data_IF_049131569212
#
_entry.id   IF_049131569212
#
_cell.length_a   1.000
_cell.length_b   1.000
_cell.length_c   1.000
_cell.angle_alpha   90.00
_cell.angle_beta   90.00
_cell.angle_gamma   90.00
#
_symmetry.space_group_name_H-M   'P 1'
#
loop_
_entity.id
_entity.type
_entity.pdbx_description
1 polymer ?
#
# COMPACT_ATOMS: atom_id res chain seq x y z
N UNK A 1 -0.70 -32.98 17.61
CA UNK A 1 0.26 -32.05 17.58
C UNK A 1 -0.56 -30.66 18.13
N UNK A 2 -0.09 -29.94 19.19
CA UNK A 2 -0.29 -28.99 19.79
C UNK A 2 -0.91 -28.19 18.54
N UNK A 3 -2.41 -27.33 18.99
CA UNK A 3 -2.07 -26.42 17.88
C UNK A 3 -1.52 -25.29 17.95
N UNK A 4 -0.85 -24.75 16.57
CA UNK A 4 0.09 -23.61 16.25
C UNK A 4 -0.75 -22.68 16.71
N UNK A 5 -0.08 -21.77 17.79
CA UNK A 5 -0.73 -19.98 18.18
C UNK A 5 -1.00 -19.35 16.99
N UNK A 6 -1.95 -18.86 16.44
CA UNK A 6 -2.38 -18.22 15.53
C UNK A 6 -1.97 -16.75 15.08
N UNK A 7 -0.87 -16.91 13.71
CA UNK A 7 -0.27 -15.92 13.50
C UNK A 7 -1.21 -14.46 13.38
N UNK A 8 0.04 -14.11 14.50
CA UNK A 8 -0.88 -12.15 14.23
C UNK A 8 -0.91 -11.56 12.62
N UNK A 9 -1.83 -10.88 12.65
CA UNK A 9 -1.83 -9.55 11.31
C UNK A 9 -2.20 -8.71 11.55
N UNK A 10 -2.17 -7.41 10.86
CA UNK A 10 -2.33 -6.06 10.88
C UNK A 10 -2.64 -5.85 8.99
N UNK A 11 -3.26 -4.76 8.80
CA UNK A 11 -3.53 -4.23 7.84
C UNK A 11 -3.41 -2.83 7.89
N UNK A 12 -2.64 -2.08 6.56
CA UNK A 12 -2.50 -0.74 6.11
C UNK A 12 -3.69 -0.62 5.22
N UNK A 13 -4.63 0.44 5.09
CA UNK A 13 -5.32 0.60 3.81
C UNK A 13 -5.08 2.18 3.36
N UNK A 14 -4.73 2.63 2.30
CA UNK A 14 -4.72 4.14 1.99
C UNK A 14 -6.30 4.67 1.33
N UNK A 15 -6.33 5.72 1.54
CA UNK A 15 -7.23 6.40 1.17
C UNK A 15 -7.04 7.69 0.38
N UNK A 16 -7.49 8.00 -1.21
CA UNK A 16 -7.24 9.66 -1.32
C UNK A 16 -8.71 10.16 -0.35
N UNK A 17 -8.36 11.41 -0.18
CA UNK A 17 -9.01 12.19 0.75
C UNK A 17 -9.62 13.31 -0.65
N UNK A 18 -10.65 13.74 -0.68
CA UNK A 18 -11.83 14.54 -1.50
C UNK A 18 -12.05 15.68 -0.49
N UNK A 19 -12.39 16.87 -1.13
CA UNK A 19 -13.32 17.87 -1.30
C UNK A 19 -14.65 17.73 -1.44
N UNK A 20 -15.59 18.21 -1.22
CA UNK A 20 -17.18 18.10 -2.09
C UNK A 20 -17.11 18.55 -2.98
N UNK A 21 -16.43 18.86 -3.86
CA UNK A 21 -16.50 18.83 -5.15
C UNK A 21 -15.68 17.83 -5.56
N UNK A 22 -15.31 16.73 -5.25
CA UNK A 22 -14.21 15.50 -5.69
C UNK A 22 -13.09 15.95 -6.10
N UNK A 23 -11.98 17.11 -5.28
CA UNK A 23 -10.61 17.76 -5.46
C UNK A 23 -10.15 16.65 -4.58
N UNK A 24 -8.95 16.51 -4.93
CA UNK A 24 -7.74 15.78 -4.10
C UNK A 24 -7.52 17.35 -3.09
N UNK A 25 -7.84 17.02 -1.60
CA UNK A 25 -7.18 17.99 -0.96
C UNK A 25 -6.72 17.15 0.43
N UNK A 26 -5.58 17.64 0.99
CA UNK A 26 -4.96 17.18 2.43
C UNK A 26 -5.39 16.56 3.34
N UNK A 27 -5.23 15.48 4.55
CA UNK A 27 -5.76 14.70 5.24
C UNK A 27 -5.60 15.69 6.42
N UNK A 28 -5.85 16.93 6.25
CA UNK A 28 -5.87 17.94 8.01
C UNK A 28 -6.80 18.03 8.78
N UNK A 29 -6.60 17.44 9.83
CA UNK A 29 -7.79 17.06 11.10
C UNK A 29 -8.26 16.05 10.45
N UNK A 30 -7.99 15.25 9.99
CA UNK A 30 -8.09 13.50 9.83
C UNK A 30 -7.17 12.85 10.53
N UNK A 31 -5.74 12.87 10.31
CA UNK A 31 -4.61 12.37 10.58
C UNK A 31 -4.94 12.02 12.00
N UNK A 32 -5.68 12.59 12.96
CA UNK A 32 -5.24 12.79 14.33
C UNK A 32 -6.54 12.06 15.02
N UNK A 33 -7.28 11.88 14.07
CA UNK A 33 -8.73 11.43 14.65
C UNK A 33 -8.76 10.45 15.55
N UNK A 34 -8.08 9.82 14.66
CA UNK A 34 -7.67 7.93 15.65
C UNK A 34 -6.26 7.71 15.71
N UNK A 35 -6.39 6.66 16.32
CA UNK A 35 -4.96 5.96 16.74
C UNK A 35 -4.76 4.87 15.30
N UNK A 36 -3.78 5.35 14.39
CA UNK A 36 -3.38 4.52 13.29
C UNK A 36 -3.93 5.55 12.16
N UNK A 37 -4.48 6.76 11.97
CA UNK A 37 -4.87 7.31 10.84
C UNK A 37 -3.34 7.89 10.59
N UNK A 38 -2.54 8.08 9.75
CA UNK A 38 -1.44 8.45 9.50
C UNK A 38 -0.84 9.19 7.91
N UNK A 39 -0.55 10.30 7.61
CA UNK A 39 -0.31 10.93 6.46
C UNK A 39 0.49 9.81 5.56
N UNK A 40 0.53 9.95 4.50
CA UNK A 40 1.44 9.14 3.34
C UNK A 40 2.00 9.82 2.51
N UNK A 41 2.67 9.37 1.86
CA UNK A 41 4.31 10.24 0.87
C UNK A 41 3.87 11.51 0.64
N UNK A 42 2.48 11.23 -0.47
CA UNK A 42 1.52 12.46 -0.86
C UNK A 42 0.27 12.85 -0.13
N UNK A 43 0.70 14.09 -0.56
CA UNK A 43 -0.16 15.59 -0.11
C UNK A 43 -2.09 15.12 0.82
N UNK A 44 -2.53 14.31 -0.20
CA UNK A 44 -3.94 14.46 -0.87
C UNK A 44 -3.94 12.51 0.23
N UNK A 45 -3.04 11.87 0.73
CA UNK A 45 -3.13 10.42 0.94
C UNK A 45 -3.16 9.95 2.17
N UNK A 46 -4.16 9.62 3.14
CA UNK A 46 -3.97 9.06 4.06
C UNK A 46 -4.03 7.51 4.54
N UNK A 47 -3.25 7.09 5.53
CA UNK A 47 -3.22 5.91 5.42
C UNK A 47 -3.93 5.17 7.08
N UNK A 48 -4.93 4.00 7.23
CA UNK A 48 -5.04 3.82 8.32
C UNK A 48 -5.07 2.45 8.20
N UNK A 49 -3.91 2.32 9.60
CA UNK A 49 -3.77 1.06 9.89
C UNK A 49 -4.12 0.43 11.34
N UNK A 50 -4.51 -0.99 11.21
CA UNK A 50 -4.30 -1.76 12.71
C UNK A 50 -3.33 -1.83 13.47
N UNK A 51 -3.51 -2.49 14.48
CA UNK A 51 -2.34 -3.22 15.63
C UNK A 51 -2.70 -4.64 15.41
N UNK A 52 -1.26 -5.36 15.60
CA UNK A 52 -1.61 -6.88 15.23
C UNK A 52 -3.19 -7.47 15.81
N UNK A 53 -3.57 -8.58 15.16
CA UNK A 53 -4.58 -9.13 16.07
C UNK A 53 -4.62 -10.46 15.58
N UNK A 54 -5.04 -11.33 16.39
CA UNK A 54 -4.51 -12.74 16.54
C UNK A 54 -5.69 -13.77 15.54
N UNK A 55 -7.41 -12.61 15.32
CA UNK A 55 -8.21 -12.92 14.78
C UNK A 55 -8.68 -12.43 13.50
N UNK A 56 -9.63 -12.79 12.49
CA UNK A 56 -9.93 -11.79 11.27
C UNK A 56 -11.31 -11.11 12.04
N UNK A 57 -11.78 -11.33 13.07
CA UNK A 57 -13.12 -10.91 13.37
C UNK A 57 -12.40 -9.53 14.27
N UNK A 58 -11.62 -9.85 14.91
CA UNK A 58 -10.59 -8.64 15.95
C UNK A 58 -9.96 -7.70 14.52
N UNK A 59 -9.27 -8.02 13.73
CA UNK A 59 -8.88 -6.96 12.70
C UNK A 59 -9.99 -6.26 11.79
N UNK A 60 -11.31 -6.93 11.70
CA UNK A 60 -11.99 -6.59 10.98
C UNK A 60 -12.54 -5.43 11.71
N UNK A 61 -13.01 -5.98 13.30
CA UNK A 61 -13.45 -4.81 13.78
C UNK A 61 -12.34 -3.64 14.34
N UNK A 62 -11.37 -3.70 14.34
CA UNK A 62 -10.90 -2.80 15.02
C UNK A 62 -10.57 -1.62 13.54
N UNK A 63 -10.19 -2.19 12.03
CA UNK A 63 -9.82 -1.73 11.02
C UNK A 63 -11.85 -0.76 10.85
N UNK A 64 -12.75 -1.08 11.17
CA UNK A 64 -14.09 -0.90 10.68
C UNK A 64 -14.32 0.62 11.61
N UNK A 65 -13.65 0.05 13.20
CA UNK A 65 -13.85 0.99 13.95
C UNK A 65 -13.37 2.40 13.96
N UNK A 66 -11.85 2.18 13.29
CA UNK A 66 -10.73 3.24 13.25
C UNK A 66 -11.25 3.74 11.97
N UNK A 67 -11.74 3.00 11.07
CA UNK A 67 -12.17 4.08 9.98
C UNK A 67 -13.60 4.58 9.95
N UNK A 68 -14.31 4.20 10.71
CA UNK A 68 -15.51 4.74 11.17
C UNK A 68 -15.21 5.98 12.22
N UNK A 69 -14.33 6.21 12.54
CA UNK A 69 -14.09 7.34 13.34
C UNK A 69 -14.07 8.80 12.06
N UNK A 70 -12.37 7.69 11.21
CA UNK A 70 -12.24 9.14 10.22
C UNK A 70 -13.19 9.71 9.65
N UNK A 71 -14.03 8.26 8.82
CA UNK A 71 -15.54 8.98 7.87
C UNK A 71 -16.19 9.95 8.69
N UNK A 72 -16.56 9.44 10.04
CA UNK A 72 -17.42 10.90 10.92
C UNK A 72 -16.40 12.25 11.20
N UNK A 73 -14.84 12.13 10.71
CA UNK A 73 -13.96 13.44 10.87
C UNK A 73 -14.45 13.80 9.80
N UNK A 74 -14.39 13.28 8.62
CA UNK A 74 -14.77 13.61 7.28
C UNK A 74 -15.61 14.58 7.26
N UNK A 75 -16.74 13.68 7.48
CA UNK A 75 -18.27 14.20 6.96
C UNK A 75 -18.19 16.16 7.83
N UNK A 76 -17.61 16.15 8.85
CA UNK A 76 -17.75 16.97 9.78
C UNK A 76 -16.98 18.15 8.91
N UNK A 77 -15.97 17.67 8.11
CA UNK A 77 -14.91 18.87 7.51
C UNK A 77 -15.49 18.83 5.96
N UNK A 78 -16.33 18.52 5.74
CA UNK A 78 -16.91 18.21 4.10
C UNK A 78 -15.88 18.13 3.33
N UNK A 79 -15.17 16.32 3.93
CA UNK A 79 -14.77 15.88 2.96
C UNK A 79 -15.14 13.93 3.02
N UNK A 80 -14.49 13.51 1.46
CA UNK A 80 -14.59 12.30 1.38
C UNK A 80 -13.25 11.25 1.65
N UNK A 81 -13.27 9.78 1.70
CA UNK A 81 -12.50 8.99 1.80
C UNK A 81 -12.89 8.13 0.19
N UNK A 82 -11.81 8.38 -0.47
CA UNK A 82 -11.82 7.64 -1.96
C UNK A 82 -10.91 6.16 -2.06
N UNK A 83 -11.45 4.81 -1.58
CA UNK A 83 -10.94 3.83 -2.06
C UNK A 83 -10.20 3.23 -2.93
N UNK A 84 -9.70 3.71 -4.22
CA UNK A 84 -9.22 3.79 -5.79
C UNK A 84 -7.74 3.52 -5.22
N UNK A 85 -7.56 2.78 -6.43
CA UNK A 85 -5.76 2.47 -6.58
C UNK A 85 -5.38 3.07 -7.10
N UNK A 86 -5.51 4.37 -7.90
CA UNK A 86 -5.15 5.55 -8.25
C UNK A 86 -6.40 6.56 -8.27
N UNK A 87 -5.81 7.91 -8.68
CA UNK A 87 -7.09 9.32 -8.45
C UNK A 87 -7.59 8.65 -10.00
N UNK A 88 -9.12 9.34 -9.81
CA UNK A 88 -9.35 9.02 -10.99
C UNK A 88 -9.67 10.27 -12.11
N UNK A 89 -9.36 11.29 -11.48
CA UNK A 89 -8.74 12.97 -12.32
C UNK A 89 -7.18 12.97 -12.84
N UNK A 90 -6.36 13.35 -14.03
CA UNK A 90 -5.33 13.73 -13.83
C UNK A 90 -4.63 15.11 -13.29
N UNK A 91 -4.72 14.88 -11.57
CA UNK A 91 -4.55 15.89 -11.09
C UNK A 91 -2.88 16.55 -10.77
N UNK A 92 -2.42 17.34 -10.52
CA UNK A 92 -1.32 17.25 -9.78
C UNK A 92 -1.14 17.05 -8.26
N UNK A 93 -0.55 16.18 -8.38
CA UNK A 93 -0.44 15.09 -6.81
C UNK A 93 1.18 16.02 -6.19
N UNK A 94 0.95 16.82 -5.00
CA UNK A 94 2.37 17.37 -4.76
C UNK A 94 2.44 16.21 -3.47
N UNK A 95 4.26 15.94 -3.71
CA UNK A 95 4.68 14.80 -2.47
C UNK A 95 5.39 15.76 -1.65
N UNK A 96 5.10 15.14 0.06
CA UNK A 96 5.29 15.31 1.00
C UNK A 96 6.96 15.19 1.14
N UNK A 97 8.06 16.43 1.18
CA UNK A 97 9.24 16.22 1.20
C UNK A 97 9.99 15.44 2.18
N UNK A 98 10.43 14.03 2.47
CA UNK A 98 11.02 13.93 3.27
C UNK A 98 12.57 13.14 3.16
N UNK A 99 13.30 12.89 3.78
CA UNK A 99 14.51 12.05 3.49
C UNK A 99 14.43 10.84 2.44
N UNK A 100 13.03 10.37 2.70
CA UNK A 100 12.54 9.07 1.85
C UNK A 100 12.19 9.82 0.61
N UNK A 101 11.23 10.50 0.33
CA UNK A 101 11.30 11.08 -0.94
C UNK A 101 12.57 11.63 -1.42
N UNK A 102 13.48 12.31 -0.85
CA UNK A 102 15.01 12.79 -1.68
C UNK A 102 15.41 11.36 -2.34
N UNK A 103 16.07 10.41 -1.42
CA UNK A 103 16.41 9.14 -2.01
C UNK A 103 15.61 8.39 -3.01
N UNK A 104 14.44 8.07 -2.76
CA UNK A 104 13.78 7.72 -3.68
C UNK A 104 13.93 8.83 -5.24
N UNK A 105 13.65 10.00 -5.34
CA UNK A 105 14.19 10.93 -6.52
C UNK A 105 15.22 10.85 -7.06
N UNK A 106 16.72 10.06 -6.04
CA UNK A 106 17.88 10.18 -6.29
C UNK A 106 18.49 8.93 -6.92
N UNK A 107 17.00 7.97 -6.60
CA UNK A 107 17.81 6.36 -7.39
C UNK A 107 16.76 6.03 -8.55
N UNK A 108 15.69 6.16 -8.45
CA UNK A 108 14.55 6.05 -9.86
C UNK A 108 14.12 7.15 -10.46
N UNK A 109 14.33 8.54 -10.18
CA UNK A 109 13.73 9.56 -10.42
C UNK A 109 12.40 9.84 -11.02
N UNK A 110 11.90 11.00 -11.64
CA UNK A 110 10.59 11.27 -12.25
C UNK A 110 9.67 10.30 -11.92
N UNK A 111 10.00 8.94 -12.94
CA UNK A 111 9.22 7.63 -12.64
C UNK A 111 8.84 7.34 -11.77
N UNK A 112 9.35 8.03 -10.68
CA UNK A 112 8.77 7.17 -9.27
C UNK A 112 7.38 7.90 -9.10
N UNK A 113 6.56 8.39 -9.13
CA UNK A 113 5.22 9.07 -9.33
C UNK A 113 4.56 7.75 -9.53
N UNK A 114 4.70 7.41 -10.37
CA UNK A 114 3.85 5.81 -11.19
C UNK A 114 3.47 4.95 -9.84
N UNK A 115 4.40 4.73 -9.09
CA UNK A 115 4.28 4.30 -7.67
C UNK A 115 4.01 5.42 -6.60
N UNK A 116 4.34 6.25 -5.79
CA UNK A 116 4.14 7.52 -5.16
C UNK A 116 2.37 7.60 -5.42
N UNK A 117 2.04 7.81 -6.40
CA UNK A 117 0.59 8.56 -6.90
C UNK A 117 -0.75 6.94 -6.83
N UNK A 118 -0.34 5.89 -6.08
CA UNK A 118 -1.28 4.66 -6.23
C UNK A 118 -1.21 4.57 -4.51
N UNK A 119 -2.43 4.61 -4.24
CA UNK A 119 -3.02 3.77 -3.03
C UNK A 119 -3.05 2.32 -3.07
N UNK A 120 -2.49 2.26 -1.80
CA UNK A 120 -2.05 0.90 -1.79
C UNK A 120 -2.99 0.15 -0.25
N UNK A 121 -2.57 -1.19 -0.31
CA UNK A 121 -3.46 -2.32 0.32
C UNK A 121 -2.66 -3.09 1.53
N UNK A 122 -2.02 -3.00 2.25
CA UNK A 122 -0.94 -3.64 3.10
C UNK A 122 -1.40 -4.65 3.64
N UNK A 123 -1.19 -5.99 3.26
CA UNK A 123 -1.37 -7.07 4.78
C UNK A 123 -0.27 -8.06 5.16
N UNK A 124 0.04 -7.41 6.75
CA UNK A 124 1.24 -7.67 7.16
C UNK A 124 0.78 -9.02 8.23
N UNK A 125 1.99 -10.39 8.00
CA UNK A 125 1.65 -11.21 8.61
C UNK A 125 2.87 -11.53 9.78
N UNK A 126 2.77 -11.64 10.99
CA UNK A 126 3.77 -11.93 11.83
C UNK A 126 4.54 -13.26 11.19
N UNK A 127 6.21 -13.06 11.40
CA UNK A 127 7.03 -14.00 10.91
C UNK A 127 6.86 -15.01 12.06
N UNK A 128 6.70 -16.77 10.82
CA UNK A 128 6.54 -17.96 11.50
C UNK A 128 8.28 -18.61 12.04
N UNK A 129 8.70 -18.06 13.48
CA UNK A 129 10.07 -18.85 13.42
C UNK A 129 10.43 -19.93 13.33
N UNK A 130 11.81 -20.03 12.39
CA UNK A 130 12.23 -21.32 11.46
C UNK A 130 11.06 -21.71 10.39
N UNK A 131 10.68 -21.06 10.00
CA UNK A 131 9.61 -21.06 8.62
C UNK A 131 9.37 -20.27 7.35
N UNK A 132 10.56 -19.17 8.01
CA UNK A 132 10.59 -18.02 7.33
C UNK A 132 10.44 -17.67 5.52
N UNK A 133 11.63 -18.92 5.21
CA UNK A 133 11.45 -19.26 3.87
C UNK A 133 10.26 -19.36 3.38
N UNK A 134 9.42 -20.40 3.82
CA UNK A 134 8.15 -21.54 3.30
C UNK A 134 7.18 -20.09 3.49
N UNK A 135 7.06 -19.29 4.50
CA UNK A 135 6.13 -18.45 4.73
C UNK A 135 6.12 -17.04 3.62
N UNK A 136 7.99 -17.02 3.04
CA UNK A 136 7.73 -15.95 1.72
C UNK A 136 7.76 -16.17 0.26
N UNK A 137 8.00 -17.85 0.08
CA UNK A 137 7.71 -18.46 -0.91
C UNK A 137 5.44 -18.53 -1.10
N UNK A 138 5.22 -19.16 0.01
CA UNK A 138 3.97 -18.52 0.12
C UNK A 138 3.46 -17.39 -0.27
N UNK A 139 3.94 -16.30 0.05
CA UNK A 139 3.41 -15.22 -0.39
C UNK A 139 3.59 -14.47 -1.60
N UNK A 140 4.96 -15.11 -2.02
CA UNK A 140 4.95 -15.13 -3.22
C UNK A 140 4.09 -15.68 -4.49
N UNK A 141 4.01 -16.89 -4.16
CA UNK A 141 3.07 -17.76 -4.80
C UNK A 141 1.60 -17.02 -4.65
N UNK A 142 0.98 -16.32 -3.66
CA UNK A 142 -0.04 -15.77 -3.55
C UNK A 142 -0.43 -14.43 -4.27
N UNK A 143 1.17 -13.92 -4.34
CA UNK A 143 1.18 -12.53 -5.25
C UNK A 143 0.35 -11.66 -6.87
N UNK A 144 0.20 -12.76 -7.30
CA UNK A 144 -0.33 -12.59 -8.82
C UNK A 144 -2.09 -12.55 -8.44
N UNK A 145 -2.49 -13.46 -7.37
CA UNK A 145 -3.58 -13.45 -6.71
C UNK A 145 -4.49 -12.73 -6.02
N UNK A 146 -3.32 -11.61 -5.31
CA UNK A 146 -3.49 -10.41 -4.43
C UNK A 146 -3.47 -9.28 -5.96
N UNK A 147 -2.89 -9.41 -6.19
CA UNK A 147 -2.52 -8.48 -7.67
C UNK A 147 -3.86 -8.63 -8.46
N UNK A 148 -4.60 -9.65 -9.30
CA UNK A 148 -5.85 -9.48 -9.69
C UNK A 148 -7.23 -9.01 -8.88
N UNK A 149 -7.20 -9.39 -8.03
CA UNK A 149 -8.07 -8.53 -6.80
C UNK A 149 -8.45 -7.58 -6.69
N UNK A 150 -7.14 -7.09 -6.65
CA UNK A 150 -6.70 -5.58 -6.48
C UNK A 150 -6.33 -4.43 -7.82
N UNK A 151 -6.69 -5.26 -8.78
CA UNK A 151 -6.70 -4.30 -10.19
C UNK A 151 -7.15 -3.58 -10.47
N UNK A 152 -6.67 -2.49 -11.31
CA UNK A 152 -7.16 -1.14 -11.69
C UNK A 152 -6.79 -1.35 -13.00
N UNK A 153 -7.68 -0.70 -13.82
CA UNK A 153 -7.42 -0.43 -15.66
C UNK A 153 -7.09 0.94 -15.62
N UNK A 154 -6.95 1.94 -14.96
CA UNK A 154 -6.96 2.98 -14.96
C UNK A 154 -5.84 3.98 -14.01
N UNK A 155 -5.46 4.86 -14.99
CA UNK A 155 -4.25 5.72 -13.55
C UNK A 155 -4.12 7.25 -14.03
N UNK A 156 -4.67 8.29 -13.54
CA UNK A 156 -4.79 9.36 -13.78
C UNK A 156 -5.81 9.41 -14.61
N UNK A 157 -6.88 8.85 -14.23
CA UNK A 157 -8.26 9.00 -15.49
C UNK A 157 -8.03 7.99 -16.68
N UNK A 158 -7.05 8.03 -17.06
CA UNK A 158 -6.72 6.95 -18.38
C UNK A 158 -6.58 5.63 -18.55
N UNK A 159 -7.44 4.46 -19.12
CA UNK A 159 -7.04 3.40 -19.22
C UNK A 159 -5.41 3.10 -20.13
N UNK A 160 -4.90 2.45 -19.38
CA UNK A 160 -3.33 2.14 -19.27
C UNK A 160 -3.61 0.72 -20.13
N UNK A 161 -4.04 -0.19 -19.43
CA UNK A 161 -3.94 -1.83 -19.09
C UNK A 161 -5.02 -2.66 -18.08
N UNK A 162 -4.67 -4.29 -18.19
CA UNK A 162 -5.84 -4.80 -17.48
C UNK A 162 -5.32 -4.53 -15.96
N UNK A 163 -4.25 -4.41 -15.54
CA UNK A 163 -3.43 -3.97 -14.64
C UNK A 163 -2.77 -2.59 -14.49
N UNK A 164 -3.30 -1.63 -14.31
CA UNK A 164 -2.36 -0.37 -14.93
C UNK A 164 -1.39 -0.65 -13.67
N UNK A 165 -1.63 -0.47 -12.64
CA UNK A 165 -0.08 -0.59 -11.22
C UNK A 165 0.79 -1.51 -11.82
N UNK A 166 0.14 -2.56 -11.73
CA UNK A 166 1.46 -3.81 -12.29
C UNK A 166 2.47 -3.82 -13.57
N UNK A 167 1.59 -2.79 -14.62
CA UNK A 167 2.48 -2.05 -15.80
C UNK A 167 2.98 -1.28 -15.67
N UNK A 168 2.96 -0.51 -14.84
CA UNK A 168 3.29 0.89 -14.90
C UNK A 168 4.81 0.47 -13.91
N UNK A 169 4.64 -0.02 -12.83
CA UNK A 169 5.70 -0.79 -12.02
C UNK A 169 6.93 -1.57 -12.56
N UNK A 170 6.68 -2.08 -13.34
CA UNK A 170 7.18 -2.92 -14.27
C UNK A 170 8.35 -1.93 -15.74
N UNK A 171 7.33 -1.35 -16.00
CA UNK A 171 7.71 -0.57 -17.32
C UNK A 171 8.44 1.00 -17.27
N UNK A 172 7.69 1.31 -16.26
CA UNK A 172 7.83 2.69 -15.90
C UNK A 172 9.09 3.22 -14.72
N UNK A 173 8.23 2.49 -13.61
CA UNK A 173 9.10 3.35 -12.05
C UNK A 173 10.15 2.26 -11.94
N UNK A 174 10.51 1.14 -13.07
CA UNK A 174 11.48 0.10 -12.38
C UNK A 174 12.15 -0.33 -13.46
N UNK A 175 11.80 0.48 -14.87
CA UNK A 175 12.75 0.08 -16.22
C UNK A 175 13.93 0.13 -15.73
N UNK A 176 14.95 -0.68 -15.96
CA UNK A 176 16.17 -1.09 -16.11
C UNK A 176 16.65 -1.26 -14.61
N UNK A 177 16.34 -1.51 -13.53
CA UNK A 177 16.17 -2.16 -12.30
C UNK A 177 16.13 -3.65 -12.39
N UNK A 178 16.92 -4.19 -12.59
CA UNK A 178 16.95 -6.01 -12.33
C UNK A 178 16.22 -6.48 -11.05
N UNK A 179 15.17 -7.17 -11.38
CA UNK A 179 14.34 -7.63 -9.89
C UNK A 179 13.75 -6.63 -8.87
N UNK A 180 13.58 -5.17 -9.69
CA UNK A 180 12.20 -4.66 -9.09
C UNK A 180 10.99 -4.60 -10.14
N UNK A 181 9.93 -4.50 -9.06
CA UNK A 181 8.37 -4.42 -9.85
C UNK A 181 8.38 -5.43 -10.58
N UNK A 182 9.21 -7.13 -10.25
CA UNK A 182 8.97 -8.31 -10.94
C UNK A 182 8.35 -9.35 -9.74
N UNK A 183 7.75 -10.05 -9.60
CA UNK A 183 7.16 -11.97 -8.89
C UNK A 183 8.90 -11.96 -8.88
N UNK A 184 8.80 -11.85 -7.29
CA UNK A 184 10.23 -13.08 -7.01
C UNK A 184 10.05 -14.32 -6.80
N UNK A 185 11.48 -15.24 -7.84
CA UNK A 185 11.88 -16.21 -7.75
C UNK A 185 11.65 -16.80 -6.62
N UNK A 186 11.51 -18.02 -5.99
CA UNK A 186 11.13 -18.83 -4.58
C UNK A 186 12.81 -18.97 -4.36
N UNK A 187 13.08 -19.15 -3.17
CA UNK A 187 14.51 -19.05 -2.48
C UNK A 187 14.05 -20.71 -1.89
N UNK A 188 15.14 -21.41 -2.01
CA UNK A 188 15.52 -22.73 -1.57
C UNK A 188 16.44 -22.52 0.05
N UNK A 189 16.74 -21.80 0.20
CA UNK A 189 18.08 -21.13 0.79
C UNK A 189 18.21 -20.36 1.19
N UNK A 190 18.41 -19.53 2.42
CA UNK A 190 18.17 -18.60 3.41
C UNK A 190 19.74 -17.63 2.56
N UNK A 191 20.72 -18.53 2.80
CA UNK A 191 22.06 -17.33 1.96
C UNK A 191 21.87 -17.02 0.74
N UNK A 192 20.76 -17.83 -0.23
CA UNK A 192 20.20 -16.95 -1.70
C UNK A 192 19.42 -15.74 -1.60
N UNK A 193 18.42 -15.71 -0.31
CA UNK A 193 18.09 -14.48 -0.17
C UNK A 193 19.05 -13.07 0.48
N UNK A 194 19.84 -13.74 1.04
CA UNK A 194 20.69 -12.85 1.16
C UNK A 194 22.07 -12.30 0.51
N UNK A 195 21.76 -13.16 -0.02
CA UNK A 195 22.64 -12.52 -1.92
C UNK A 195 21.59 -11.81 -2.83
N UNK A 196 20.39 -12.46 -2.76
CA UNK A 196 19.32 -11.31 -3.72
C UNK A 196 19.54 -9.97 -3.44
N UNK A 197 18.86 -9.70 -1.30
CA UNK A 197 19.39 -8.03 -1.00
C UNK A 197 20.60 -7.80 -1.06
N UNK A 198 21.08 -8.18 -1.52
CA UNK A 198 23.32 -7.28 -1.44
C UNK A 198 23.01 -6.87 -2.70
N UNK A 199 21.99 -7.19 -3.97
CA UNK A 199 22.51 -6.97 -5.21
C UNK A 199 21.48 -5.49 -5.91
#
# INVERSE_FOLDING_TARGET
MPASEPLRRSVEVEYWVVDDEGQLVEPTGLVDSTAGAEREFVAPLLEIKTTPCETTAELRGELYERLGRVLRRADELGRGLVPLATPVHAEEIADLPSERTAIQDAVVGEDFDYVRHCAGTHIHIEQLPGRELAQLNTLVALDPALALVNSSPFFRGRHIAAGARSKLYRWRAYDGLDGQGRLWPYVDERGEWDTRLER
#
